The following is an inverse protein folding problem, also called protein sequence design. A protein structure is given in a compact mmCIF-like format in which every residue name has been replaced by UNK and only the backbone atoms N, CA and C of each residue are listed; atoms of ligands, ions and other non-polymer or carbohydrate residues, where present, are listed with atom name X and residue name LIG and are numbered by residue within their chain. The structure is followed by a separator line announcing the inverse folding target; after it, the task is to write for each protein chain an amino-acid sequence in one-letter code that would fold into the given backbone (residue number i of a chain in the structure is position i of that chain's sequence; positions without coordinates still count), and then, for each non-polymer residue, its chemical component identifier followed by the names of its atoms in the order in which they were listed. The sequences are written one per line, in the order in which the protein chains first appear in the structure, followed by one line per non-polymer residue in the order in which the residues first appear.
data_IF_665914934423
#
_entry.id   IF_665914934423
#
_cell.length_a   1.000
_cell.length_b   1.000
_cell.length_c   1.000
_cell.angle_alpha   90.00
_cell.angle_beta   90.00
_cell.angle_gamma   90.00
#
_symmetry.space_group_name_H-M   'P 1'
#
loop_
_entity.id
_entity.type
_entity.pdbx_description
1 polymer ?
#
# COMPACT_ATOMS: atom_id res chain seq x y z
N UNK A 1 12.43 24.58 3.16
CA UNK A 1 11.79 23.31 1.95
C UNK A 1 13.14 22.65 1.98
N UNK A 2 13.05 21.55 2.07
CA UNK A 2 13.90 20.43 1.63
C UNK A 2 13.28 19.50 -0.08
N UNK A 3 14.26 19.92 -0.99
CA UNK A 3 14.03 19.08 -2.34
C UNK A 3 14.22 17.86 -2.32
N UNK A 4 13.75 16.84 -2.76
CA UNK A 4 13.92 15.31 -3.06
C UNK A 4 15.23 15.01 -3.89
N UNK A 5 15.79 14.15 -3.98
CA UNK A 5 16.99 13.79 -4.84
C UNK A 5 16.54 13.41 -5.69
N UNK A 6 17.63 13.79 -6.83
CA UNK A 6 17.10 14.19 -8.50
C UNK A 6 16.37 12.88 -8.69
N UNK A 7 16.88 11.75 -8.46
CA UNK A 7 16.46 10.70 -8.81
C UNK A 7 14.87 10.65 -9.06
N UNK A 8 14.02 10.74 -7.68
CA UNK A 8 12.76 10.92 -7.18
C UNK A 8 12.25 11.96 -8.02
N UNK A 9 13.01 13.15 -8.43
CA UNK A 9 12.12 14.34 -9.38
C UNK A 9 12.30 13.92 -10.57
N UNK A 10 13.25 12.76 -11.53
CA UNK A 10 13.09 12.33 -12.44
C UNK A 10 11.99 11.55 -12.56
N UNK A 11 11.53 10.62 -11.49
CA UNK A 11 10.67 9.50 -11.58
C UNK A 11 9.10 10.40 -11.21
N UNK A 12 9.16 11.52 -11.20
CA UNK A 12 8.36 12.03 -11.23
C UNK A 12 7.60 13.02 -12.23
N UNK A 13 8.88 13.33 -13.10
CA UNK A 13 8.52 14.31 -14.56
C UNK A 13 8.43 13.19 -15.16
N UNK A 14 9.04 11.71 -15.11
CA UNK A 14 8.79 10.71 -16.25
C UNK A 14 7.24 9.92 -16.20
N UNK A 15 6.61 9.75 -14.97
CA UNK A 15 5.29 9.19 -14.75
C UNK A 15 4.15 10.64 -15.04
N UNK A 16 4.71 12.25 -14.78
CA UNK A 16 3.73 13.17 -15.18
C UNK A 16 3.85 13.54 -16.88
N UNK A 17 4.95 12.97 -17.48
CA UNK A 17 4.82 12.67 -18.96
C UNK A 17 3.91 11.98 -19.77
N UNK A 18 4.10 10.72 -19.27
CA UNK A 18 3.30 9.61 -19.76
C UNK A 18 2.01 9.54 -19.04
N UNK A 19 1.15 10.42 -18.01
CA UNK A 19 -0.07 10.15 -17.64
C UNK A 19 -0.63 11.46 -18.03
N UNK A 20 0.24 12.83 -18.78
CA UNK A 20 -0.40 13.30 -19.87
C UNK A 20 -0.54 12.85 -21.02
N UNK A 21 -0.12 11.51 -21.31
CA UNK A 21 -0.06 10.67 -23.21
C UNK A 21 -1.02 9.93 -22.27
N UNK A 22 -1.41 9.59 -21.35
CA UNK A 22 -2.47 8.55 -20.91
C UNK A 22 -4.00 8.94 -20.90
N UNK A 23 -4.07 10.63 -20.70
CA UNK A 23 -5.17 11.17 -20.13
C UNK A 23 -5.54 12.22 -21.67
N UNK A 24 -4.76 12.07 -22.86
CA UNK A 24 -4.70 13.18 -23.76
C UNK A 24 -4.32 12.77 -25.06
N UNK A 25 -3.04 11.62 -24.82
CA UNK A 25 -2.74 11.32 -26.08
C UNK A 25 -3.00 9.83 -26.25
N UNK A 26 -2.16 8.92 -27.01
CA UNK A 26 -1.95 7.45 -27.24
C UNK A 26 -1.77 6.27 -26.07
N UNK A 27 -2.24 5.74 -26.03
CA UNK A 27 -2.02 4.19 -24.97
C UNK A 27 -0.50 4.08 -25.58
N UNK A 28 -0.27 3.68 -23.73
CA UNK A 28 1.63 3.95 -23.40
C UNK A 28 1.84 2.72 -23.37
N UNK A 29 2.41 2.22 -24.32
CA UNK A 29 3.09 0.56 -24.13
C UNK A 29 3.46 0.54 -22.86
N UNK A 30 3.34 -1.13 -21.93
CA UNK A 30 3.62 -1.64 -21.16
C UNK A 30 5.24 -1.33 -20.67
N UNK A 31 5.95 -1.74 -22.01
CA UNK A 31 7.43 -1.40 -21.29
C UNK A 31 8.09 -0.38 -21.06
N UNK A 32 7.15 0.98 -21.20
CA UNK A 32 7.60 2.03 -20.45
C UNK A 32 7.15 1.91 -18.97
N UNK A 33 6.02 1.16 -18.53
CA UNK A 33 6.08 1.10 -17.05
C UNK A 33 6.89 -0.07 -16.36
N UNK A 34 7.43 -0.79 -17.62
CA UNK A 34 8.64 -1.60 -16.91
C UNK A 34 9.90 -1.24 -16.83
N UNK A 35 10.23 0.29 -17.41
CA UNK A 35 11.19 0.70 -17.36
C UNK A 35 11.44 1.86 -15.95
N UNK A 36 9.87 2.03 -15.82
CA UNK A 36 10.02 3.22 -14.79
C UNK A 36 9.97 1.77 -12.89
N UNK A 37 9.51 0.79 -13.27
CA UNK A 37 9.49 -0.28 -12.21
C UNK A 37 10.92 -1.03 -12.30
N UNK A 38 11.75 -1.32 -12.72
CA UNK A 38 13.21 -1.47 -13.15
C UNK A 38 14.33 -0.22 -12.37
N UNK A 39 13.69 0.69 -12.98
CA UNK A 39 13.87 2.49 -12.09
C UNK A 39 13.89 2.71 -10.73
N UNK A 40 12.62 2.43 -10.28
CA UNK A 40 12.45 2.11 -8.56
C UNK A 40 12.96 0.95 -8.15
N UNK A 41 13.42 -0.59 -8.90
CA UNK A 41 14.24 -1.14 -8.03
C UNK A 41 15.48 -0.62 -7.89
N UNK A 42 15.75 -0.21 -8.71
CA UNK A 42 17.38 0.52 -8.15
C UNK A 42 17.61 1.44 -7.26
N UNK A 43 16.64 2.80 -7.30
CA UNK A 43 16.62 3.51 -6.34
C UNK A 43 16.05 3.31 -4.96
N UNK A 44 15.26 2.34 -4.59
CA UNK A 44 14.76 1.92 -3.60
C UNK A 44 15.03 0.30 -3.25
N UNK A 45 15.87 -0.55 -3.90
CA UNK A 45 16.60 -1.48 -3.99
C UNK A 45 17.97 -1.56 -3.43
N UNK A 46 18.58 -0.86 -4.00
CA UNK A 46 20.06 -0.53 -3.50
C UNK A 46 20.27 0.69 -2.89
N UNK A 47 19.23 1.08 -1.92
CA UNK A 47 19.61 2.53 -1.18
C UNK A 47 20.22 1.76 0.04
N UNK A 48 20.69 3.06 0.22
CA UNK A 48 22.05 2.60 1.24
C UNK A 48 21.53 3.37 3.20
N UNK A 49 20.86 2.82 4.22
CA UNK A 49 20.36 4.24 5.17
C UNK A 49 19.98 5.06 4.80
N UNK A 50 18.49 4.57 4.09
CA UNK A 50 17.58 5.04 3.35
C UNK A 50 16.11 4.88 3.85
N UNK A 51 15.29 5.59 3.98
CA UNK A 51 14.14 5.10 4.92
C UNK A 51 13.71 5.06 6.16
N UNK A 52 12.89 5.01 7.25
CA UNK A 52 12.60 5.27 8.40
C UNK A 52 12.92 4.08 9.38
N UNK A 53 12.54 2.93 8.52
CA UNK A 53 12.63 1.45 9.38
C UNK A 53 14.11 0.70 8.70
N UNK A 54 15.37 1.11 7.91
CA UNK A 54 16.22 0.44 7.39
C UNK A 54 16.93 0.05 7.97
N UNK A 55 17.67 0.37 9.79
CA UNK A 55 17.77 -0.10 10.80
C UNK A 55 17.19 -0.87 11.46
N UNK A 56 15.73 -1.55 11.59
CA UNK A 56 15.16 -2.30 12.04
C UNK A 56 14.98 -3.30 11.37
N UNK A 57 15.33 -3.60 9.77
CA UNK A 57 14.87 -4.76 8.93
C UNK A 57 16.64 -4.77 8.85
N UNK A 58 17.61 -4.56 9.07
CA UNK A 58 18.89 -4.78 8.81
C UNK A 58 19.33 -5.24 10.20
N UNK A 59 18.27 -5.10 11.57
CA UNK A 59 18.27 -6.04 12.95
C UNK A 59 17.62 -7.48 12.42
N UNK A 60 16.30 -7.18 12.26
CA UNK A 60 15.65 -8.45 11.42
C UNK A 60 16.61 -9.18 10.59
N UNK A 61 17.18 -8.74 9.53
CA UNK A 61 18.21 -9.85 8.65
C UNK A 61 18.97 -10.87 9.42
N UNK A 62 19.94 -9.91 10.18
CA UNK A 62 20.61 -11.07 10.79
C UNK A 62 19.95 -11.56 12.25
N UNK A 63 19.03 -10.98 12.75
CA UNK A 63 18.08 -12.12 13.58
C UNK A 63 17.74 -13.11 13.25
N UNK A 64 17.25 -13.16 11.74
CA UNK A 64 16.74 -14.50 11.07
C UNK A 64 18.06 -15.23 10.74
N UNK A 65 18.90 -14.92 10.92
CA UNK A 65 20.58 -16.72 10.94
C UNK A 65 20.18 -17.15 11.99
N UNK A 66 20.26 -16.51 13.23
CA UNK A 66 20.12 -17.28 14.31
C UNK A 66 18.99 -17.98 14.91
N UNK A 67 17.67 -18.42 13.86
CA UNK A 67 16.66 -19.18 13.29
C UNK A 67 16.98 -20.17 12.68
N UNK A 68 16.92 -21.79 13.44
CA UNK A 68 16.60 -22.55 12.44
C UNK A 68 15.50 -22.70 11.80
N UNK A 69 15.74 -23.38 10.45
CA UNK A 69 14.89 -23.66 9.30
C UNK A 69 13.34 -24.30 9.83
N UNK A 70 14.11 -25.41 10.95
CA UNK A 70 12.75 -26.03 11.39
C UNK A 70 11.57 -25.34 12.49
N UNK A 71 12.12 -24.15 13.24
CA UNK A 71 11.27 -23.30 13.79
C UNK A 71 10.98 -22.45 12.73
N UNK A 72 10.90 -22.38 11.45
CA UNK A 72 11.07 -20.99 10.44
C UNK A 72 9.44 -21.80 9.86
N UNK A 73 10.16 -23.69 9.77
CA UNK A 73 8.54 -24.39 8.89
C UNK A 73 7.52 -24.74 10.15
N UNK A 74 7.80 -25.04 11.34
CA UNK A 74 6.42 -24.99 12.29
C UNK A 74 5.62 -23.71 11.98
N UNK A 75 6.65 -22.37 11.75
CA UNK A 75 5.86 -21.03 12.32
C UNK A 75 4.34 -21.31 10.60
N UNK A 76 5.65 -21.73 9.81
CA UNK A 76 4.74 -21.34 8.57
C UNK A 76 3.68 -22.36 9.08
N UNK A 77 3.41 -23.59 9.31
CA UNK A 77 2.21 -24.23 10.07
C UNK A 77 1.46 -23.34 10.89
N UNK A 78 1.89 -22.82 11.38
CA UNK A 78 0.95 -22.15 13.06
C UNK A 78 1.19 -22.95 13.72
N UNK A 79 2.63 -23.96 14.20
CA UNK A 79 2.66 -24.77 15.29
C UNK A 79 3.90 -23.74 15.93
N UNK A 80 3.99 -24.52 17.27
CA UNK A 80 5.74 -24.22 17.95
C UNK A 80 6.57 -24.80 17.36
N UNK A 81 7.53 -23.99 17.52
CA UNK A 81 8.97 -24.29 16.94
C UNK A 81 9.93 -24.39 18.04
N UNK A 82 11.18 -24.92 17.94
CA UNK A 82 11.79 -25.21 19.05
C UNK A 82 12.31 -23.76 19.55
N UNK A 83 12.24 -22.89 18.74
CA UNK A 83 12.14 -21.33 18.90
C UNK A 83 11.37 -19.99 18.41
N UNK A 84 11.13 -19.53 19.28
CA UNK A 84 9.85 -17.75 18.83
C UNK A 84 10.51 -17.18 17.46
N UNK A 85 9.48 -17.63 16.84
CA UNK A 85 9.94 -16.47 15.52
C UNK A 85 8.69 -15.29 16.27
N UNK A 86 9.07 -13.90 15.89
CA UNK A 86 8.98 -12.89 16.48
C UNK A 86 8.43 -12.05 14.80
N UNK A 87 9.02 -12.62 13.79
CA UNK A 87 8.57 -11.90 12.11
C UNK A 87 8.28 -13.31 11.24
N UNK A 88 7.05 -12.94 10.56
CA UNK A 88 6.74 -13.90 9.44
C UNK A 88 7.52 -14.53 9.05
N UNK A 89 7.32 -15.86 8.75
CA UNK A 89 7.82 -17.20 8.75
C UNK A 89 8.71 -16.96 7.06
N UNK A 90 7.98 -16.24 5.71
CA UNK A 90 8.54 -16.40 4.82
C UNK A 90 9.38 -15.32 4.57
N UNK A 91 9.55 -14.10 5.19
CA UNK A 91 10.30 -13.09 5.20
C UNK A 91 11.40 -13.45 5.95
N UNK A 92 11.64 -14.12 7.17
CA UNK A 92 12.41 -15.00 7.77
C UNK A 92 13.35 -15.97 7.07
N UNK A 93 12.70 -16.49 6.48
CA UNK A 93 13.38 -17.51 5.38
C UNK A 93 14.03 -16.79 4.27
N UNK A 94 13.59 -15.86 3.45
CA UNK A 94 14.15 -14.96 2.44
C UNK A 94 15.49 -14.78 3.20
N UNK A 95 15.46 -13.88 4.31
CA UNK A 95 16.99 -13.41 4.81
C UNK A 95 17.53 -14.74 5.34
N UNK A 96 17.17 -15.36 5.87
CA UNK A 96 18.02 -16.78 6.40
C UNK A 96 18.71 -17.60 5.05
N UNK A 97 17.97 -17.40 4.19
CA UNK A 97 18.71 -18.15 2.79
C UNK A 97 19.45 -17.07 2.09
N UNK A 98 19.35 -15.77 1.98
CA UNK A 98 20.23 -14.96 1.80
C UNK A 98 21.39 -14.60 2.28
N UNK A 99 21.56 -15.31 3.62
CA UNK A 99 22.57 -15.36 4.56
C UNK A 99 23.48 -16.72 4.52
N UNK A 100 22.82 -17.29 4.04
CA UNK A 100 23.53 -18.84 4.47
C UNK A 100 24.08 -19.52 3.30
N UNK A 101 22.78 -19.49 2.02
CA UNK A 101 23.80 -19.81 0.78
C UNK A 101 24.39 -19.01 -0.28
N UNK A 102 24.05 -17.54 0.20
CA UNK A 102 24.53 -16.63 -0.80
C UNK A 102 26.04 -15.56 0.03
N UNK A 103 25.64 -15.60 1.15
CA UNK A 103 26.44 -14.89 2.20
C UNK A 103 26.11 -13.36 1.63
N UNK A 104 25.11 -12.97 1.44
CA UNK A 104 24.79 -11.70 0.91
C UNK A 104 24.83 -10.89 2.03
N UNK A 105 24.58 -9.57 1.24
CA UNK A 105 25.13 -8.09 2.46
C UNK A 105 23.67 -7.90 2.31
N UNK A 106 23.13 -7.04 3.53
CA UNK A 106 21.78 -6.81 3.78
C UNK A 106 20.88 -5.85 2.49
N UNK A 107 21.80 -5.20 1.78
CA UNK A 107 21.04 -4.57 0.63
C UNK A 107 20.48 -5.36 -0.32
N UNK A 108 21.14 -6.60 -0.50
CA UNK A 108 20.85 -7.82 -1.67
C UNK A 108 19.12 -7.73 -1.04
N UNK A 109 19.02 -8.20 0.30
CA UNK A 109 17.87 -7.90 0.85
C UNK A 109 16.09 -6.93 0.39
N UNK A 110 17.26 -5.89 0.38
CA UNK A 110 16.23 -4.78 0.12
C UNK A 110 15.91 -4.83 -1.45
N UNK A 111 16.92 -5.42 -2.21
CA UNK A 111 16.99 -5.53 -4.15
C UNK A 111 16.33 -6.89 -3.77
N UNK A 112 16.06 -7.60 -3.53
CA UNK A 112 14.97 -9.16 -3.43
C UNK A 112 13.39 -8.68 -2.89
N UNK A 113 13.49 -7.78 -2.13
CA UNK A 113 12.28 -7.26 -1.83
C UNK A 113 11.35 -6.47 -2.96
N UNK A 114 12.39 -5.30 -3.08
CA UNK A 114 11.59 -4.27 -4.91
C UNK A 114 11.41 -4.61 -5.42
N UNK A 115 12.33 -6.00 -6.27
CA UNK A 115 12.24 -6.44 -7.62
C UNK A 115 10.58 -7.29 -7.56
N UNK A 116 10.80 -7.88 -6.56
CA UNK A 116 8.94 -8.74 -5.92
C UNK A 116 7.86 -7.79 -5.65
N UNK A 117 8.59 -6.73 -4.97
CA UNK A 117 7.26 -5.65 -4.89
C UNK A 117 7.01 -4.54 -6.09
N UNK A 118 7.68 -4.87 -6.87
CA UNK A 118 7.73 -4.10 -8.72
C UNK A 118 6.83 -4.60 -8.94
N UNK A 119 7.61 -6.15 -9.60
CA UNK A 119 6.73 -7.32 -10.23
C UNK A 119 5.02 -7.33 -10.04
N UNK A 120 4.89 -7.34 -8.68
CA UNK A 120 3.40 -7.08 -8.27
C UNK A 120 2.58 -6.11 -8.41
N UNK A 121 2.99 -4.89 -8.05
CA UNK A 121 2.40 -3.36 -8.58
C UNK A 121 2.40 -3.19 -9.71
N UNK A 122 3.38 -3.88 -11.13
CA UNK A 122 3.18 -3.55 -11.97
C UNK A 122 2.30 -4.18 -12.97
N UNK A 123 2.12 -5.67 -12.40
CA UNK A 123 1.11 -6.92 -12.46
C UNK A 123 -0.31 -6.23 -12.25
N UNK A 124 -0.45 -5.88 -10.66
CA UNK A 124 -1.91 -5.47 -10.20
C UNK A 124 -2.17 -3.96 -11.18
N UNK A 125 -1.32 -3.03 -11.16
CA UNK A 125 -1.41 -1.87 -12.24
C UNK A 125 -2.52 -2.19 -13.28
N UNK A 126 -1.57 -2.85 -14.16
CA UNK A 126 -2.11 -2.74 -15.35
C UNK A 126 -2.86 -3.86 -15.87
N UNK A 127 -3.66 -4.68 -14.87
CA UNK A 127 -4.76 -5.53 -15.09
C UNK A 127 -5.81 -4.87 -14.62
N UNK A 128 -6.15 -3.68 -14.11
CA UNK A 128 -7.09 -3.08 -12.79
C UNK A 128 -7.18 -1.35 -13.23
N UNK A 129 -5.94 -0.42 -14.19
CA UNK A 129 -6.60 0.99 -14.57
C UNK A 129 -6.14 0.92 -16.35
N UNK A 130 -6.85 1.61 -16.54
CA UNK A 130 -6.37 2.44 -17.83
C UNK A 130 -5.32 3.09 -17.90
N UNK A 131 -4.80 3.65 -16.68
CA UNK A 131 -4.16 4.91 -16.56
C UNK A 131 -2.92 4.79 -15.16
N UNK A 132 -2.26 3.53 -15.31
CA UNK A 132 -1.12 3.24 -14.89
C UNK A 132 0.02 4.03 -14.25
N UNK A 133 1.05 4.85 -15.14
CA UNK A 133 1.32 6.37 -14.66
C UNK A 133 0.72 7.16 -13.87
N UNK A 134 -0.81 7.39 -14.38
CA UNK A 134 -1.53 8.87 -13.26
C UNK A 134 -1.90 8.32 -12.14
N UNK A 135 -2.27 6.83 -11.84
CA UNK A 135 -2.16 6.11 -10.63
C UNK A 135 -1.37 5.73 -9.92
N UNK A 136 0.34 5.43 -10.44
CA UNK A 136 1.60 5.05 -9.96
C UNK A 136 1.59 6.57 -9.57
N UNK A 137 1.57 7.35 -10.14
CA UNK A 137 1.66 9.21 -9.79
C UNK A 137 1.01 9.83 -8.57
N UNK A 138 -0.39 9.59 -8.82
CA UNK A 138 -1.06 9.74 -7.56
C UNK A 138 -0.73 9.28 -6.05
N UNK A 139 -0.23 7.83 -6.45
CA UNK A 139 0.34 7.18 -5.17
C UNK A 139 1.83 6.88 -4.85
N UNK A 140 2.24 8.12 -5.12
CA UNK A 140 3.50 8.29 -5.51
C UNK A 140 4.45 8.80 -4.15
N UNK A 141 3.32 9.81 -3.66
CA UNK A 141 3.53 10.66 -1.96
C UNK A 141 2.58 10.33 -1.37
N UNK A 142 2.69 9.69 -0.37
CA UNK A 142 3.88 9.68 0.40
C UNK A 142 4.07 7.88 0.17
N UNK A 143 3.06 7.39 -0.44
CA UNK A 143 3.13 5.50 -0.28
C UNK A 143 4.39 5.22 -1.36
N UNK A 144 4.95 5.40 -1.66
CA UNK A 144 6.27 5.16 -2.69
C UNK A 144 7.41 5.30 -1.54
N UNK A 145 7.35 6.41 -1.15
CA UNK A 145 8.52 6.84 0.66
C UNK A 145 8.18 5.52 1.64
N UNK A 146 6.90 5.43 2.00
CA UNK A 146 6.54 4.55 3.31
C UNK A 146 6.42 3.39 2.49
N UNK A 147 5.94 2.66 1.71
CA UNK A 147 5.74 1.47 0.95
C UNK A 147 7.42 1.09 1.25
N UNK A 148 7.77 1.31 0.12
CA UNK A 148 9.05 0.95 -0.70
C UNK A 148 9.93 1.03 0.31
N UNK A 149 10.37 2.23 0.92
CA UNK A 149 11.66 2.53 2.29
C UNK A 149 11.49 2.05 3.43
N UNK A 150 9.93 2.47 4.17
CA UNK A 150 9.44 2.48 5.87
C UNK A 150 8.61 0.86 5.81
N UNK A 151 7.76 0.67 4.85
CA UNK A 151 7.22 -0.81 5.38
C UNK A 151 7.24 -1.82 4.24
N UNK A 152 8.62 -2.12 4.22
CA UNK A 152 8.41 -2.65 2.73
C UNK A 152 7.79 -4.25 3.09
N UNK A 153 7.62 -4.96 4.21
CA UNK A 153 7.49 -6.22 4.18
C UNK A 153 5.69 -6.12 4.40
N UNK A 154 5.24 -4.96 4.92
CA UNK A 154 3.53 -4.97 4.67
C UNK A 154 3.04 -4.02 2.85
N UNK A 155 4.18 -3.78 2.49
CA UNK A 155 3.98 -3.17 1.00
C UNK A 155 4.03 -4.26 0.07
N UNK A 156 5.10 -4.96 0.59
CA UNK A 156 5.29 -6.39 -0.85
C UNK A 156 4.67 -7.64 -0.22
N UNK A 157 3.76 -7.40 1.02
CA UNK A 157 2.73 -8.33 1.20
C UNK A 157 1.41 -8.41 0.27
N UNK A 158 0.91 -6.75 0.72
CA UNK A 158 -0.23 -6.34 0.38
C UNK A 158 -0.44 -5.98 -1.04
N UNK A 159 0.93 -5.76 -1.88
CA UNK A 159 0.99 -6.37 -3.17
C UNK A 159 0.58 -7.33 -4.09
N UNK A 160 1.20 -8.29 -3.12
CA UNK A 160 0.90 -9.65 -3.69
C UNK A 160 -0.44 -10.44 -3.26
N UNK A 161 -0.95 -9.56 -2.17
CA UNK A 161 -2.54 -9.93 -2.21
C UNK A 161 -3.52 -8.83 -3.48
N UNK A 162 -2.92 -7.78 -3.80
CA UNK A 162 -3.57 -7.25 -4.76
C UNK A 162 -3.49 -8.04 -5.94
N UNK A 163 -2.32 -8.56 -5.92
CA UNK A 163 -2.09 -9.55 -7.44
C UNK A 163 -3.31 -10.59 -7.26
N UNK A 164 -3.46 -10.65 -6.39
CA UNK A 164 -4.53 -12.28 -6.00
C UNK A 164 -5.77 -11.89 -6.19
N UNK A 165 -6.50 -10.76 -6.61
CA UNK A 165 -7.66 -10.43 -6.89
C UNK A 165 -8.15 -10.95 -8.21
N UNK A 166 -7.13 -11.00 -9.23
CA UNK A 166 -7.26 -11.61 -10.45
C UNK A 166 -8.06 -13.10 -10.45
N UNK A 167 -7.59 -14.00 -9.05
CA UNK A 167 -8.24 -15.47 -9.19
C UNK A 167 -9.56 -15.38 -8.37
N UNK A 168 -9.98 -14.27 -7.57
CA UNK A 168 -10.95 -13.87 -7.49
C UNK A 168 -12.14 -13.94 -8.66
N UNK A 169 -11.38 -13.19 -9.75
CA UNK A 169 -12.21 -12.81 -11.14
C UNK A 169 -12.40 -14.20 -11.97
N UNK A 170 -11.50 -14.41 -11.58
CA UNK A 170 -11.20 -16.29 -12.47
C UNK A 170 -11.91 -17.04 -11.86
N UNK A 171 -12.68 -17.09 -10.35
CA UNK A 171 -12.86 -18.18 -9.38
C UNK A 171 -11.82 -19.03 -8.79
N UNK A 172 -10.39 -18.99 -9.00
CA UNK A 172 -9.81 -19.80 -8.76
C UNK A 172 -9.42 -19.41 -7.42
N UNK A 173 -10.17 -20.34 -6.99
CA UNK A 173 -10.43 -20.13 -5.03
C UNK A 173 -9.01 -20.67 -4.44
N UNK A 174 -8.01 -21.81 -5.00
CA UNK A 174 -6.62 -22.52 -4.50
C UNK A 174 -5.97 -21.87 -4.96
N UNK A 175 -6.39 -20.82 -5.74
CA UNK A 175 -4.93 -19.93 -6.09
C UNK A 175 -4.93 -18.59 -5.50
N UNK A 176 -5.64 -18.45 -5.09
CA UNK A 176 -6.27 -17.08 -4.15
C UNK A 176 -5.55 -17.33 -2.68
N UNK A 177 -6.08 -18.84 -2.43
CA UNK A 177 -5.50 -18.83 -0.75
C UNK A 177 -3.76 -18.96 -1.05
N UNK A 178 -3.19 -19.52 -2.10
CA UNK A 178 -1.95 -19.30 -2.02
C UNK A 178 -1.67 -18.37 -2.25
N UNK A 179 -1.54 -17.24 -2.89
CA UNK A 179 -1.28 -15.76 -2.37
C UNK A 179 -1.46 -14.98 -1.37
N UNK A 180 -2.89 -15.55 -0.47
CA UNK A 180 -2.90 -15.18 0.57
C UNK A 180 -1.72 -15.44 1.69
N UNK A 181 -1.49 -16.82 1.33
CA UNK A 181 -0.98 -17.73 2.48
C UNK A 181 0.81 -17.10 2.47
N UNK A 182 1.39 -16.77 0.57
CA UNK A 182 2.68 -16.30 0.38
C UNK A 182 2.80 -14.58 1.05
N UNK A 183 2.08 -13.94 0.76
CA UNK A 183 1.35 -12.66 1.38
C UNK A 183 1.29 -12.70 2.93
N UNK A 184 0.33 -13.10 3.78
CA UNK A 184 0.88 -13.49 4.93
C UNK A 184 2.20 -14.36 5.78
N UNK A 185 3.06 -15.14 4.86
CA UNK A 185 4.38 -15.46 5.49
C UNK A 185 5.08 -14.02 4.95
N UNK A 186 4.69 -12.91 4.40
CA UNK A 186 5.42 -11.52 4.43
C UNK A 186 5.28 -10.82 5.45
N UNK A 187 4.12 -10.42 5.69
CA UNK A 187 3.05 -9.22 6.64
C UNK A 187 2.10 -9.92 7.05
N UNK A 188 1.80 -9.92 8.36
CA UNK A 188 0.38 -11.09 8.94
C UNK A 188 -0.85 -10.14 8.42
N UNK A 189 -0.68 -9.10 8.02
CA UNK A 189 -2.39 -8.34 7.41
C UNK A 189 -2.07 -8.72 6.50
N UNK A 190 -2.33 -9.76 5.56
CA UNK A 190 -2.76 -10.23 4.08
C UNK A 190 -3.91 -11.06 4.64
N UNK A 191 -4.05 -12.18 6.27
CA UNK A 191 -5.03 -12.59 6.33
C UNK A 191 -6.22 -12.09 6.37
N UNK A 192 -6.35 -10.58 6.79
CA UNK A 192 -7.64 -9.77 6.74
C UNK A 192 -8.44 -9.68 5.42
N UNK A 193 -7.76 -10.03 4.37
CA UNK A 193 -8.14 -9.75 3.29
C UNK A 193 -8.90 -11.05 2.74
N UNK A 194 -8.42 -12.48 3.89
CA UNK A 194 -8.99 -13.54 2.98
C UNK A 194 -10.56 -13.65 3.08
N UNK A 195 -11.90 -12.79 3.67
CA UNK A 195 -12.44 -12.95 3.52
C UNK A 195 -13.41 -12.59 1.89
N UNK A 196 -12.15 -11.79 1.55
CA UNK A 196 -12.58 -10.83 0.10
C UNK A 196 -12.95 -11.77 -0.83
N UNK A 197 -11.94 -12.98 -0.74
CA UNK A 197 -12.50 -13.61 -1.43
C UNK A 197 -14.22 -14.06 -2.15
N UNK A 198 -14.95 -14.10 -1.35
CA UNK A 198 -16.39 -13.59 -0.83
C UNK A 198 -17.08 -12.16 -1.05
N UNK A 199 -17.00 -11.76 -0.44
CA UNK A 199 -17.17 -10.18 0.05
C UNK A 199 -17.52 -9.21 -1.35
N UNK A 200 -16.17 -9.57 -2.09
CA UNK A 200 -15.56 -8.73 -3.53
C UNK A 200 -16.88 -9.08 -4.45
N UNK A 201 -17.45 -10.07 -4.60
CA UNK A 201 -18.63 -10.69 -5.29
C UNK A 201 -19.93 -10.27 -4.97
N UNK A 202 -19.93 -9.85 -3.65
CA UNK A 202 -21.58 -9.95 -2.98
C UNK A 202 -22.05 -8.28 -3.97
N UNK A 203 -23.23 -8.39 -4.34
CA UNK A 203 -23.73 -7.50 -5.22
C UNK A 203 -23.94 -6.19 -3.75
N UNK A 204 -23.85 -4.72 -3.87
CA UNK A 204 -23.74 -4.08 -3.16
C UNK A 204 -24.61 -2.46 -4.29
N UNK A 205 -25.73 -2.00 -3.88
CA UNK A 205 -26.15 -1.19 -3.98
C UNK A 205 -25.91 0.29 -3.26
N UNK A 206 -26.03 1.48 -3.92
CA UNK A 206 -25.61 2.82 -3.02
C UNK A 206 -26.42 2.65 -1.75
N UNK A 207 -27.59 2.32 -1.32
CA UNK A 207 -28.64 2.62 -0.27
C UNK A 207 -27.28 1.06 0.88
N UNK A 208 -26.94 0.27 0.48
CA UNK A 208 -26.46 -0.89 1.47
C UNK A 208 -25.11 -0.13 1.51
N UNK A 209 -24.60 0.47 0.97
CA UNK A 209 -23.44 1.12 0.39
C UNK A 209 -23.17 2.09 2.06
N UNK A 210 -24.11 2.77 1.66
CA UNK A 210 -24.23 4.47 2.85
C UNK A 210 -25.04 3.74 4.23
N UNK A 211 -25.55 2.61 3.94
CA UNK A 211 -25.71 2.12 5.55
C UNK A 211 -24.89 1.53 6.42
N UNK A 212 -24.14 1.09 5.71
CA UNK A 212 -22.65 0.23 5.84
C UNK A 212 -21.14 1.23 6.30
N UNK A 213 -21.60 2.30 5.29
CA UNK A 213 -20.41 3.45 5.82
C UNK A 213 -21.30 4.13 6.61
N UNK A 214 -22.27 4.51 6.92
CA UNK A 214 -22.73 5.19 8.56
C UNK A 214 -22.82 4.94 9.68
N UNK A 215 -23.11 2.98 9.63
CA UNK A 215 -23.00 2.35 10.45
C UNK A 215 -21.28 2.09 11.31
N UNK A 216 -20.46 2.22 10.28
CA UNK A 216 -19.18 2.00 10.88
C UNK A 216 -18.67 3.08 11.49
N UNK A 217 -19.28 4.67 10.89
CA UNK A 217 -19.07 5.79 11.99
C UNK A 217 -19.90 5.80 13.22
N UNK A 218 -21.15 5.35 12.90
CA UNK A 218 -21.56 5.17 14.59
C UNK A 218 -21.33 4.18 15.49
N UNK A 219 -20.54 3.38 14.77
CA UNK A 219 -19.93 2.36 15.23
C UNK A 219 -18.47 2.40 16.01
N UNK A 220 -17.86 3.27 15.66
CA UNK A 220 -16.47 3.94 15.77
C UNK A 220 -16.47 4.36 17.18
N UNK A 221 -17.01 4.79 18.00
CA UNK A 221 -17.03 5.47 19.82
C UNK A 221 -17.00 4.30 20.53
N UNK A 222 -17.69 3.24 20.14
CA UNK A 222 -17.90 1.76 21.15
C UNK A 222 -16.66 0.96 21.03
N UNK A 223 -15.55 1.38 19.69
CA UNK A 223 -14.42 0.18 19.88
C UNK A 223 -14.30 -0.61 19.59
N UNK A 224 -15.53 -1.67 19.19
CA UNK A 224 -15.78 -2.83 18.93
C UNK A 224 -14.64 -3.85 18.33
N UNK A 225 -13.90 -3.53 17.79
CA UNK A 225 -12.35 -4.07 17.48
C UNK A 225 -11.98 -4.16 18.81
N UNK A 226 -11.59 -3.74 19.78
CA UNK A 226 -11.19 -4.10 21.11
C UNK A 226 -11.79 -5.87 21.85
N UNK A 227 -12.74 -6.40 21.38
CA UNK A 227 -13.25 -7.41 21.36
C UNK A 227 -12.47 -8.19 20.52
N UNK A 228 -11.54 -7.82 19.70
CA UNK A 228 -10.44 -8.65 18.83
C UNK A 228 -9.25 -8.42 19.10
N UNK A 229 -8.81 -7.56 20.26
CA UNK A 229 -7.94 -7.09 20.28
C UNK A 229 -6.33 -7.99 19.89
N UNK A 230 -5.73 -9.16 20.77
CA UNK A 230 -5.34 -10.27 20.58
C UNK A 230 -4.77 -10.39 19.29
N UNK A 231 -5.83 -10.80 18.46
CA UNK A 231 -5.48 -10.46 16.69
C UNK A 231 -5.41 -9.85 15.94
N UNK A 232 -6.02 -8.89 16.39
CA UNK A 232 -5.46 -7.22 15.37
C UNK A 232 -3.95 -6.90 16.06
N UNK A 233 -3.71 -7.05 16.68
CA UNK A 233 -2.53 -6.65 17.25
C UNK A 233 -1.35 -7.61 16.90
N UNK A 234 -1.64 -8.97 16.37
CA UNK A 234 -0.37 -9.63 15.75
C UNK A 234 -0.69 -9.26 14.41
N UNK A 235 -1.37 -8.84 13.41
CA UNK A 235 -1.59 -8.33 12.33
C UNK A 235 -1.20 -6.90 12.20
N UNK A 236 -0.54 -5.82 12.76
CA UNK A 236 -0.54 -4.92 12.96
C UNK A 236 0.86 -4.44 13.20
N UNK A 237 1.69 -5.44 13.43
CA UNK A 237 3.25 -5.15 13.25
C UNK A 237 4.09 -4.10 13.74
N UNK A 238 4.17 -3.51 14.93
CA UNK A 238 5.12 -2.43 15.84
C UNK A 238 6.46 -1.74 15.18
N UNK A 239 6.29 -1.09 14.40
CA UNK A 239 7.51 0.27 13.96
C UNK A 239 6.68 1.70 14.26
N UNK A 240 7.50 2.12 15.82
CA UNK A 240 7.01 3.07 16.50
C UNK A 240 7.44 4.63 15.48
N UNK A 241 8.41 4.33 14.14
CA UNK A 241 8.88 5.29 13.54
C UNK A 241 7.93 5.80 12.28
N UNK A 242 7.12 4.82 11.96
CA UNK A 242 5.82 4.89 11.09
C UNK A 242 4.99 5.85 11.44
N UNK A 243 4.79 5.77 12.63
CA UNK A 243 3.88 6.80 13.32
C UNK A 243 4.24 7.83 13.19
N UNK A 244 5.31 8.58 12.85
CA UNK A 244 5.89 10.27 12.94
C UNK A 244 5.87 10.02 11.00
N UNK A 245 5.93 9.40 9.95
CA UNK A 245 5.34 9.02 8.69
C UNK A 245 4.20 9.61 8.04
N UNK A 246 3.15 8.66 9.15
CA UNK A 246 1.73 8.90 9.19
C UNK A 246 0.99 9.68 9.72
N UNK A 247 1.76 10.33 10.44
CA UNK A 247 1.66 11.22 11.45
C UNK A 247 1.26 12.67 11.02
N UNK A 248 -0.09 12.69 10.56
CA UNK A 248 -0.33 14.11 9.92
C UNK A 248 -1.04 14.76 11.19
N UNK A 249 -1.35 14.22 12.55
CA UNK A 249 -1.65 15.11 13.52
C UNK A 249 -1.07 14.71 14.69
N UNK A 250 -0.37 15.76 15.30
CA UNK A 250 0.17 15.52 16.44
C UNK A 250 -1.41 15.50 17.77
N UNK A 251 -1.12 14.88 18.46
CA UNK A 251 -2.00 14.98 19.58
C UNK A 251 -3.55 14.37 19.26
N UNK A 252 -3.45 12.68 20.20
CA UNK A 252 -4.36 12.05 20.20
C UNK A 252 -6.13 12.26 21.11
N UNK A 253 -5.57 14.11 20.98
CA UNK A 253 -6.77 14.65 21.86
C UNK A 253 -7.14 15.03 20.94
N UNK A 254 -6.78 15.92 19.30
CA UNK A 254 -7.42 16.54 18.40
C UNK A 254 -8.76 15.24 18.05
N UNK A 255 -8.17 13.84 17.76
CA UNK A 255 -9.30 12.79 17.65
C UNK A 255 -9.87 12.70 18.08
N UNK A 256 -9.72 12.25 19.17
CA UNK A 256 -10.87 12.04 20.47
C UNK A 256 -12.00 12.71 20.22
N UNK A 257 -11.47 14.22 20.00
CA UNK A 257 -12.40 15.10 20.49
C UNK A 257 -13.23 15.43 19.06
N UNK A 258 -12.95 14.80 18.09
CA UNK A 258 -14.04 14.81 16.38
C UNK A 258 -13.28 15.59 15.76
N UNK A 259 -11.67 16.16 15.83
CA UNK A 259 -11.11 16.56 14.80
C UNK A 259 -11.03 16.10 13.46
N UNK A 260 -10.92 16.42 12.32
CA UNK A 260 -10.97 16.18 10.77
C UNK A 260 -9.31 16.12 10.11
N UNK A 261 -8.45 15.00 9.61
CA UNK A 261 -7.40 15.12 9.69
C UNK A 261 -7.30 14.91 7.83
N UNK A 262 -5.64 14.47 7.47
CA UNK A 262 -5.51 14.21 6.17
C UNK A 262 -6.46 13.02 5.65
N UNK A 263 -6.33 11.61 6.50
CA UNK A 263 -6.81 10.60 6.21
C UNK A 263 -8.80 10.54 6.28
N UNK A 264 -9.27 11.49 6.97
CA UNK A 264 -10.51 11.48 6.90
C UNK A 264 -10.95 12.20 5.46
N UNK A 265 -10.39 12.98 5.41
CA UNK A 265 -10.69 13.74 3.87
C UNK A 265 -10.13 13.07 2.88
N UNK A 266 -9.72 12.22 2.40
CA UNK A 266 -9.21 10.80 1.79
C UNK A 266 -10.21 9.41 1.92
N UNK A 267 -10.70 9.80 2.69
CA UNK A 267 -12.03 9.03 3.03
C UNK A 267 -13.54 9.68 2.49
N UNK A 268 -13.66 10.77 2.67
CA UNK A 268 -14.26 11.48 1.98
C UNK A 268 -14.10 11.72 0.39
N UNK A 269 -13.15 11.67 -0.10
CA UNK A 269 -12.52 11.96 -1.61
C UNK A 269 -13.23 10.27 -2.10
N UNK A 270 -12.61 9.66 -1.64
CA UNK A 270 -12.73 8.09 -1.67
C UNK A 270 -14.53 7.82 -1.83
N UNK A 271 -15.13 8.24 -1.13
CA UNK A 271 -16.95 8.27 -0.36
C UNK A 271 -17.30 8.87 -1.74
N UNK A 272 -16.92 10.32 -2.00
CA UNK A 272 -17.74 11.47 -3.07
C UNK A 272 -17.50 10.19 -4.29
N UNK A 273 -16.14 9.91 -4.87
CA UNK A 273 -15.72 8.99 -5.95
C UNK A 273 -17.07 7.72 -6.25
N UNK A 274 -17.13 7.00 -5.26
CA UNK A 274 -17.27 5.77 -4.87
C UNK A 274 -19.28 6.35 -5.65
N UNK A 275 -19.39 7.09 -4.58
CA UNK A 275 -21.36 6.96 -4.58
C UNK A 275 -21.60 7.82 -6.37
N UNK A 276 -20.30 8.76 -6.65
CA UNK A 276 -20.89 9.55 -7.91
C UNK A 276 -20.97 8.87 -9.02
N UNK A 277 -19.60 7.95 -9.22
CA UNK A 277 -19.26 7.56 -10.65
C UNK A 277 -19.64 6.17 -10.49
N UNK A 278 -20.05 5.24 -9.57
CA UNK A 278 -20.86 3.86 -9.38
C UNK A 278 -21.44 3.39 -10.39
N UNK A 279 -22.72 4.28 -10.66
CA UNK A 279 -23.35 3.76 -11.76
C UNK A 279 -23.20 3.59 -13.00
N UNK A 280 -21.68 4.32 -13.76
CA UNK A 280 -21.23 4.84 -15.03
C UNK A 280 -20.03 3.88 -14.96
N UNK A 281 -18.97 3.77 -13.83
CA UNK A 281 -18.29 2.43 -13.60
C UNK A 281 -18.97 0.90 -13.53
N UNK A 282 -19.96 0.69 -13.21
CA UNK A 282 -20.47 -0.44 -13.05
C UNK A 282 -21.00 -1.11 -14.30
N UNK A 283 -21.35 0.31 -15.24
CA UNK A 283 -22.01 0.13 -16.94
C UNK A 283 -20.57 0.12 -17.48
N UNK A 284 -19.40 0.73 -17.61
CA UNK A 284 -18.52 0.74 -18.60
C UNK A 284 -16.75 0.40 -17.97
N UNK A 285 -16.95 0.29 -16.63
CA UNK A 285 -15.81 -0.36 -16.15
C UNK A 285 -15.63 -1.60 -16.09
N UNK A 286 -14.29 -2.70 -16.37
CA UNK A 286 -14.80 -4.16 -16.34
C UNK A 286 -14.07 -4.72 -14.64
N UNK A 287 -15.27 -5.09 -14.16
CA UNK A 287 -14.59 -5.73 -12.33
C UNK A 287 -15.08 -4.80 -11.58
N UNK A 288 -15.70 -3.35 -12.07
CA UNK A 288 -15.84 -2.32 -10.99
C UNK A 288 -15.98 -3.15 -9.93
N UNK A 289 -17.16 -4.01 -9.69
CA UNK A 289 -18.11 -4.40 -8.34
C UNK A 289 -16.78 -4.63 -7.26
N UNK A 290 -15.97 -5.59 -7.83
CA UNK A 290 -14.97 -6.34 -6.94
C UNK A 290 -14.00 -5.00 -6.34
N UNK A 291 -13.70 -4.01 -6.85
CA UNK A 291 -13.07 -2.71 -6.20
C UNK A 291 -13.87 -2.12 -5.42
N UNK A 292 -14.93 -1.15 -5.85
CA UNK A 292 -15.96 -0.83 -4.79
C UNK A 292 -16.83 -1.60 -3.78
N UNK A 293 -16.21 -2.87 -4.07
CA UNK A 293 -16.40 -3.59 -2.33
C UNK A 293 -15.21 -3.91 -1.24
N UNK A 294 -14.09 -3.87 -1.99
CA UNK A 294 -13.11 -3.67 -1.14
C UNK A 294 -12.65 -2.14 -0.59
N UNK A 295 -13.23 -1.25 -1.97
CA UNK A 295 -13.47 0.52 -1.04
C UNK A 295 -14.15 0.57 0.66
N UNK A 296 -15.90 -0.27 0.22
CA UNK A 296 -16.30 -0.23 1.08
C UNK A 296 -16.16 -0.88 2.37
N UNK A 297 -15.29 -1.92 1.77
CA UNK A 297 -14.44 -2.20 3.18
C UNK A 297 -13.50 -2.05 3.76
N UNK A 298 -12.95 -1.24 3.36
CA UNK A 298 -11.96 0.04 3.61
C UNK A 298 -12.08 1.10 4.53
N UNK A 299 -13.08 1.68 3.53
CA UNK A 299 -13.81 2.68 4.50
C UNK A 299 -14.48 1.91 6.24
N UNK A 300 -15.37 1.65 5.85
CA UNK A 300 -15.70 0.92 6.83
C UNK A 300 -14.40 0.31 7.94
N UNK A 301 -13.69 -0.34 7.72
CA UNK A 301 -12.25 -0.30 8.91
C UNK A 301 -11.78 0.72 8.72
N UNK A 302 -11.50 1.71 8.63
CA UNK A 302 -11.34 3.03 8.91
C UNK A 302 -12.01 3.74 9.94
N UNK A 303 -13.45 3.92 9.66
CA UNK A 303 -13.97 4.22 11.08
C UNK A 303 -14.28 3.39 11.74
N UNK A 304 -14.60 2.37 12.05
CA UNK A 304 -14.18 1.13 12.40
C UNK A 304 -12.88 1.29 13.56
N UNK A 305 -11.63 1.45 13.36
CA UNK A 305 -10.32 1.48 13.91
C UNK A 305 -9.95 2.88 13.69
N UNK A 306 -10.70 4.10 14.07
CA UNK A 306 -10.57 5.62 13.62
C UNK A 306 -9.45 6.09 14.83
N UNK A 307 -10.57 5.05 16.38
CA UNK A 307 -9.42 5.48 17.97
C UNK A 307 -8.14 4.97 17.75
N UNK A 308 -7.79 4.18 17.08
CA UNK A 308 -6.82 3.54 17.12
C UNK A 308 -5.87 3.69 15.97
N UNK A 309 -5.00 4.39 15.81
CA UNK A 309 -4.17 5.60 14.77
C UNK A 309 -3.42 3.81 14.01
N UNK A 310 -2.59 3.18 14.77
CA UNK A 310 -2.06 1.85 14.41
C UNK A 310 -2.69 0.70 12.97
N UNK A 311 -4.27 0.43 13.75
CA UNK A 311 -5.34 0.06 13.26
C UNK A 311 -5.52 0.52 11.89
N UNK A 312 -6.11 2.16 12.07
CA UNK A 312 -6.63 2.84 11.09
C UNK A 312 -5.50 3.16 9.86
N UNK A 313 -4.18 3.13 10.09
CA UNK A 313 -3.22 3.46 9.45
C UNK A 313 -2.47 2.26 8.68
N UNK A 314 -2.50 1.01 9.30
CA UNK A 314 -1.57 -0.25 8.50
C UNK A 314 -3.27 -1.21 8.58
N UNK A 315 -4.12 -1.60 9.11
CA UNK A 315 -5.40 -2.74 9.00
C UNK A 315 -5.83 -1.93 7.61
N UNK A 316 -6.69 -0.84 7.78
CA UNK A 316 -7.45 0.05 6.96
C UNK A 316 -6.92 0.52 6.02
N UNK A 317 -5.84 0.93 5.80
CA UNK A 317 -4.89 1.71 5.12
C UNK A 317 -4.47 0.65 3.98
N UNK A 318 -4.04 -1.04 4.30
CA UNK A 318 -3.99 -1.71 3.07
C UNK A 318 -5.05 -1.98 2.39
N UNK A 319 -6.52 -1.65 2.95
CA UNK A 319 -7.71 -1.79 1.82
C UNK A 319 -7.99 -0.18 0.86
N UNK A 320 -7.10 0.50 1.53
CA UNK A 320 -7.54 2.08 1.24
C UNK A 320 -6.55 2.04 0.11
N UNK A 321 -5.32 1.94 -0.10
CA UNK A 321 -3.99 1.80 -1.00
C UNK A 321 -4.76 0.88 -2.30
N UNK A 322 -5.40 -0.17 -2.29
CA UNK A 322 -6.06 -1.04 -3.17
C UNK A 322 -7.13 -0.06 -3.89
N UNK A 323 -8.19 0.68 -2.65
CA UNK A 323 -9.28 1.63 -3.06
C UNK A 323 -9.35 2.62 -4.26
N UNK A 324 -7.92 3.00 -3.87
CA UNK A 324 -7.36 4.76 -4.70
C UNK A 324 -7.40 4.30 -6.35
N UNK A 325 -7.38 2.88 -6.81
CA UNK A 325 -7.33 2.81 -8.44
C UNK A 325 -8.67 3.35 -8.88
N UNK A 326 -9.98 3.44 -8.14
CA UNK A 326 -11.43 4.15 -8.36
C UNK A 326 -10.88 5.42 -9.18
N UNK A 327 -10.27 6.24 -8.52
CA UNK A 327 -10.08 7.53 -8.52
C UNK A 327 -9.86 7.73 -9.97
N UNK A 328 -8.73 7.62 -10.38
CA UNK A 328 -8.17 7.69 -11.88
C UNK A 328 -8.95 7.12 -12.59
N UNK A 329 -9.39 6.01 -12.59
CA UNK A 329 -10.53 5.10 -13.73
C UNK A 329 -11.49 5.81 -13.48
N UNK A 330 -11.99 6.66 -12.80
CA UNK A 330 -13.30 7.40 -12.96
C UNK A 330 -13.29 8.34 -14.25
N UNK A 331 -12.20 8.27 -14.69
CA UNK A 331 -11.90 9.49 -16.08
C UNK A 331 -12.15 8.56 -17.24
N UNK A 332 -12.13 7.40 -17.32
CA UNK A 332 -12.74 6.19 -17.91
C UNK A 332 -14.11 6.46 -18.26
N UNK A 333 -15.23 6.86 -17.76
CA UNK A 333 -16.30 6.56 -18.00
C UNK A 333 -16.89 8.07 -17.75
N UNK A 334 -16.53 9.00 -18.27
CA UNK A 334 -17.18 10.16 -17.97
C UNK A 334 -17.13 11.40 -19.52
N UNK A 335 -17.51 12.15 -19.41
CA UNK A 335 -17.29 12.82 -20.78
C UNK A 335 -15.76 13.99 -21.00
N UNK A 336 -15.28 14.32 -21.41
CA UNK A 336 -13.98 14.70 -21.82
C UNK A 336 -13.80 15.97 -20.91
N UNK A 337 -15.03 16.86 -20.51
CA UNK A 337 -14.55 18.07 -19.45
C UNK A 337 -14.60 17.34 -17.76
N UNK A 338 -15.34 16.45 -17.68
CA UNK A 338 -15.25 16.05 -16.29
C UNK A 338 -13.79 15.28 -16.13
N UNK A 339 -13.32 14.24 -17.13
CA UNK A 339 -12.20 13.72 -17.31
C UNK A 339 -10.82 14.74 -16.88
N UNK A 340 -10.96 15.88 -17.53
CA UNK A 340 -10.09 16.62 -17.47
C UNK A 340 -10.21 17.75 -15.88
N UNK A 341 -11.34 17.70 -15.47
CA UNK A 341 -11.86 17.99 -13.74
C UNK A 341 -10.84 16.90 -12.96
N UNK A 342 -10.92 15.80 -13.22
CA UNK A 342 -10.85 14.68 -12.26
C UNK A 342 -8.86 14.58 -12.36
N UNK A 343 -8.98 14.59 -13.60
CA UNK A 343 -7.52 14.90 -13.88
C UNK A 343 -6.19 16.05 -13.39
N UNK A 344 -6.98 17.21 -13.44
CA UNK A 344 -6.86 18.13 -12.48
C UNK A 344 -6.33 17.96 -11.02
N UNK A 345 -7.50 17.73 -10.48
CA UNK A 345 -7.89 17.15 -8.97
C UNK A 345 -6.44 16.08 -9.06
N UNK A 346 -5.98 15.15 -9.13
CA UNK A 346 -4.91 14.08 -9.10
C UNK A 346 -4.63 14.65 -9.03
N UNK A 347 -3.76 15.92 -9.80
CA UNK A 347 -2.33 16.79 -10.44
C UNK A 347 -2.36 17.36 -9.12
N UNK A 348 -3.54 18.11 -8.78
CA UNK A 348 -3.87 19.45 -7.01
C UNK A 348 -3.30 18.62 -6.17
N UNK A 349 -3.84 16.96 -6.11
CA UNK A 349 -3.12 16.30 -5.11
C UNK A 349 -2.07 16.05 -5.08
N UNK A 350 -1.16 15.24 -6.13
CA UNK A 350 0.04 15.43 -6.26
C UNK A 350 1.05 16.42 -5.39
N UNK A 351 0.57 17.44 -5.79
CA UNK A 351 1.29 18.64 -5.68
C UNK A 351 1.04 18.98 -4.18
N UNK A 352 -0.66 18.74 -3.81
CA UNK A 352 -0.52 18.98 -2.26
C UNK A 352 0.26 18.18 -1.62
N UNK A 353 0.18 17.17 -2.24
CA UNK A 353 1.12 16.23 -0.99
C UNK A 353 2.23 16.26 -1.22
N UNK A 354 3.07 16.19 -1.91
CA UNK A 354 4.08 16.55 -2.08
C UNK A 354 5.48 17.98 -1.49
N UNK A 355 4.31 18.89 -0.97
CA UNK A 355 4.30 19.94 -0.29
C UNK A 355 3.96 19.74 1.39
N UNK A 356 2.95 19.26 1.47
CA UNK A 356 2.73 18.58 2.94
C UNK A 356 4.22 17.44 3.16
N UNK A 357 4.40 16.74 2.52
CA UNK A 357 5.78 15.75 2.80
C UNK A 357 6.81 16.61 2.96
N UNK A 358 6.85 17.47 2.05
CA UNK A 358 8.47 18.36 2.70
C UNK A 358 7.84 19.31 3.88
N UNK A 359 6.50 19.95 4.05
CA UNK A 359 6.34 20.60 5.12
C UNK A 359 7.04 19.89 6.58
N UNK A 360 6.40 18.56 6.51
CA UNK A 360 6.72 17.53 7.97
C UNK A 360 7.70 17.33 7.99
N UNK A 361 8.72 17.83 6.87
CA UNK A 361 10.26 16.92 7.10
C UNK A 361 10.45 15.72 6.92
N UNK A 362 9.68 15.13 6.03
CA UNK A 362 9.82 13.92 5.28
C UNK A 362 10.69 13.85 4.64
N UNK A 363 11.49 14.41 3.71
CA UNK A 363 12.40 14.01 2.57
C UNK A 363 13.44 14.21 3.66
N UNK A 364 13.46 14.81 4.84
CA UNK A 364 15.10 15.05 5.48
C UNK A 364 15.17 13.80 6.26
N UNK A 365 13.60 13.37 6.68
CA UNK A 365 14.05 12.12 8.77
C UNK A 365 14.04 11.19 7.45
N UNK A 366 13.37 10.87 6.50
CA UNK A 366 13.64 9.23 5.79
C UNK A 366 15.19 9.54 4.78
N UNK A 367 15.76 10.37 4.77
CA UNK A 367 17.05 10.88 3.89
C UNK A 367 16.69 10.44 2.80
N UNK A 368 15.47 11.36 1.91
CA UNK A 368 15.58 11.55 0.89
C UNK A 368 16.08 12.63 -0.25
N UNK A 369 16.62 13.74 0.85
CA UNK A 369 17.29 14.78 0.18
C UNK A 369 18.71 14.54 -1.04
N UNK A 370 19.03 15.18 -1.44
CA UNK A 370 19.98 14.91 -2.15
C UNK A 370 21.30 15.01 -1.55
N UNK A 371 21.80 15.47 -0.01
CA UNK A 371 22.77 15.55 0.71
C UNK A 371 22.39 14.07 1.58
N UNK A 372 21.72 13.34 1.38
CA UNK A 372 21.57 12.48 2.74
C UNK A 372 21.04 11.14 1.43
N UNK A 373 20.28 10.76 0.68
CA UNK A 373 20.54 9.71 -0.23
C UNK A 373 21.42 9.39 -0.57
N UNK A 374 21.72 7.82 -0.21
CA UNK A 374 22.61 7.02 -1.00
C UNK A 374 22.57 5.35 -1.13
N UNK A 375 23.39 5.29 -2.67
CA UNK A 375 22.93 4.18 -2.73
C UNK A 375 24.01 3.59 -3.48
N UNK A 376 23.86 1.77 -3.48
CA UNK A 376 25.42 1.45 -3.35
C UNK A 376 25.93 1.17 -4.82
N UNK A 377 25.12 1.57 -5.83
CA UNK A 377 25.92 1.61 -7.02
C UNK A 377 25.53 2.89 -8.49
N UNK A 378 24.57 3.88 -7.58
CA UNK A 378 24.42 5.39 -8.15
C UNK A 378 25.10 6.03 -7.40
N UNK A 379 25.35 7.07 -8.09
CA UNK A 379 26.30 8.02 -7.42
C UNK A 379 25.49 8.90 -6.19
#
# INVERSE_FOLDING_TARGET
MSLLHPYYIIAIVYMLFFSIQEVYGKKVDKKWFWFLAVYFILIAGLRNEVGPDYGSYKGIYIYSDTKSYYSIFMKMLHMEGSENLDVEWLYTLINKILLNFFNAPFYMLTLVIAIFAMIFKVEYTEDNTFYPFTFTLFMFIPNFFIGESGQIRQNLGTFIVYFAIRYIKERKFWHYLFFIFIGSGIHSVCYLFLPMYWLARVPLNKTVMLVMIIGSVFLSPFEIYRSFGGLLDGMASNSTLVEGFNGYMDETVQRLNGGVGIPEVMMAILTFFLFVFDTKMKELYPYYEYHRNYAVAGICMYFIFRNNPIFSSRLAGAFIGFSYIIIPNAMYVVSARTKNMIYAFIISLVVFNFVVFSLFNNIKAGRFSIERYKNHILP
#
